data_IF_948655699746
#
_entry.id   IF_948655699746
#
_cell.length_a   1.000
_cell.length_b   1.000
_cell.length_c   1.000
_cell.angle_alpha   90.00
_cell.angle_beta   90.00
_cell.angle_gamma   90.00
#
_symmetry.space_group_name_H-M   'P 1'
#
loop_
_entity.id
_entity.type
_entity.pdbx_description
1 polymer ?
#
# COMPACT_ATOMS: atom_id res chain seq x y z
N UNK A 1 4.19 12.55 -11.18
CA UNK A 1 4.05 12.65 -9.59
C UNK A 1 2.39 12.75 -9.25
N UNK A 2 1.80 12.08 -8.68
CA UNK A 2 0.78 12.19 -8.16
C UNK A 2 0.30 13.42 -6.56
N UNK A 3 -0.93 14.08 -6.69
CA UNK A 3 -0.82 14.74 -5.55
C UNK A 3 -1.38 13.35 -4.24
N UNK A 4 -0.71 13.56 -3.10
CA UNK A 4 -1.17 12.43 -2.37
C UNK A 4 -0.66 11.29 -2.05
N UNK A 5 0.34 10.71 -2.75
CA UNK A 5 0.88 9.93 -3.48
C UNK A 5 2.10 9.00 -2.60
N UNK A 6 2.82 7.82 -2.65
CA UNK A 6 3.64 7.75 -1.45
C UNK A 6 5.00 8.09 -2.49
N UNK A 7 5.08 9.06 -3.57
CA UNK A 7 6.38 9.45 -3.91
C UNK A 7 6.60 10.86 -3.05
N UNK A 8 7.86 11.17 -3.03
CA UNK A 8 8.15 12.54 -2.58
C UNK A 8 7.92 13.54 -3.36
N UNK A 9 7.60 14.99 -3.26
CA UNK A 9 7.30 15.90 -3.69
C UNK A 9 8.62 16.14 -5.02
N UNK A 10 9.82 15.63 -4.38
CA UNK A 10 10.84 15.92 -5.71
C UNK A 10 11.10 14.66 -6.53
N UNK A 11 10.30 13.87 -6.34
CA UNK A 11 10.48 12.78 -7.48
C UNK A 11 9.54 13.18 -8.69
N UNK A 12 10.67 13.17 -9.85
CA UNK A 12 9.92 13.26 -11.51
C UNK A 12 10.41 12.40 -12.15
N UNK A 13 10.36 12.42 -13.42
CA UNK A 13 10.75 11.47 -14.52
C UNK A 13 11.69 12.60 -15.36
N UNK A 14 11.81 13.48 -15.56
CA UNK A 14 13.04 14.51 -15.93
C UNK A 14 14.30 13.32 -16.85
N UNK A 15 14.99 13.17 -16.39
CA UNK A 15 15.94 12.23 -16.98
C UNK A 15 15.19 11.16 -17.86
N UNK A 16 14.56 10.51 -17.20
CA UNK A 16 14.23 9.22 -18.58
C UNK A 16 13.44 10.13 -19.93
N UNK A 17 12.01 11.63 -19.09
CA UNK A 17 11.90 12.09 -20.44
C UNK A 17 12.77 12.87 -21.49
N UNK A 18 13.95 13.43 -20.77
CA UNK A 18 14.89 13.73 -22.07
C UNK A 18 15.88 12.69 -22.28
N UNK A 19 16.11 11.47 -21.93
CA UNK A 19 16.51 10.35 -22.59
C UNK A 19 15.30 9.95 -23.97
N UNK A 20 14.46 9.96 -23.27
CA UNK A 20 13.13 9.65 -24.30
C UNK A 20 13.44 10.81 -25.61
N UNK A 21 13.00 11.98 -25.41
CA UNK A 21 13.16 13.18 -26.54
C UNK A 21 14.89 13.30 -26.84
N UNK A 22 15.32 12.35 -26.71
CA UNK A 22 17.16 11.83 -27.58
C UNK A 22 16.64 10.42 -28.32
N UNK A 23 15.24 9.84 -28.52
CA UNK A 23 15.35 8.97 -29.20
C UNK A 23 14.90 7.22 -28.22
N UNK A 24 15.29 7.40 -26.59
CA UNK A 24 15.09 6.04 -25.82
C UNK A 24 13.79 5.96 -26.00
N UNK A 25 13.46 4.72 -26.66
CA UNK A 25 12.06 3.77 -26.39
C UNK A 25 11.57 3.77 -24.78
N UNK A 26 10.56 3.76 -24.61
CA UNK A 26 10.08 3.69 -23.57
C UNK A 26 9.24 2.26 -23.29
N UNK A 27 9.07 1.37 -22.84
CA UNK A 27 8.19 0.14 -22.58
C UNK A 27 6.80 0.38 -21.36
N UNK A 28 6.23 -0.38 -21.30
CA UNK A 28 5.08 -0.74 -20.64
C UNK A 28 4.88 0.23 -19.98
N UNK A 29 4.27 1.77 -20.29
CA UNK A 29 3.94 3.15 -19.75
C UNK A 29 2.36 2.87 -19.20
N UNK A 30 2.08 2.48 -19.24
CA UNK A 30 0.23 2.48 -19.31
C UNK A 30 0.00 1.95 -18.42
N UNK A 31 0.64 1.64 -17.10
CA UNK A 31 -0.04 1.45 -15.86
C UNK A 31 -0.02 2.16 -14.30
N UNK A 32 -0.53 2.68 -13.68
CA UNK A 32 0.02 3.05 -12.21
C UNK A 32 -0.59 1.92 -11.39
N UNK A 33 0.44 1.39 -10.48
CA UNK A 33 0.27 0.98 -9.20
C UNK A 33 -0.26 1.39 -8.04
N UNK A 34 -1.29 0.90 -7.83
CA UNK A 34 -1.76 1.41 -5.93
C UNK A 34 -1.61 0.28 -5.08
N UNK A 35 -0.98 1.16 -4.15
CA UNK A 35 -0.67 0.37 -2.72
C UNK A 35 -1.46 0.07 -1.82
N UNK A 36 -1.72 -1.08 -1.58
CA UNK A 36 -2.77 -1.24 -0.44
C UNK A 36 -2.77 -0.76 1.23
N UNK A 37 -1.34 -1.16 1.62
CA UNK A 37 -0.72 -1.14 2.85
C UNK A 37 -0.52 1.06 3.02
N UNK A 38 -0.64 1.66 2.67
CA UNK A 38 -0.57 3.16 2.96
C UNK A 38 -1.35 3.87 4.12
N UNK A 39 -0.35 4.28 4.64
CA UNK A 39 -1.46 5.39 6.15
C UNK A 39 -2.07 5.95 5.54
N UNK A 40 -3.39 6.11 5.78
CA UNK A 40 -4.16 7.13 5.33
C UNK A 40 -4.06 9.04 5.46
N UNK A 41 -4.39 9.77 5.05
CA UNK A 41 -4.49 11.18 5.58
C UNK A 41 -4.32 11.20 6.84
N UNK A 42 -2.88 11.50 7.74
CA UNK A 42 -3.40 11.79 9.06
C UNK A 42 -3.03 13.47 9.61
N UNK A 43 -2.61 14.35 8.51
CA UNK A 43 -2.36 15.66 9.13
C UNK A 43 -2.71 16.36 7.66
N UNK A 44 -2.85 17.74 7.99
CA UNK A 44 -3.36 18.32 6.90
C UNK A 44 -2.66 19.42 6.23
N UNK A 45 -0.87 19.05 6.82
CA UNK A 45 0.00 19.80 5.67
C UNK A 45 1.04 18.60 5.11
N UNK A 46 -0.05 17.22 5.05
CA UNK A 46 0.90 16.26 4.71
C UNK A 46 1.22 15.86 3.14
N UNK A 47 2.99 16.03 2.73
CA UNK A 47 3.13 16.05 1.67
C UNK A 47 3.12 14.80 0.86
N UNK A 48 3.04 13.72 1.29
CA UNK A 48 2.61 12.45 0.92
C UNK A 48 2.20 11.36 1.60
N UNK A 49 1.92 10.28 1.31
CA UNK A 49 1.14 8.98 2.28
C UNK A 49 2.37 8.39 2.62
N UNK A 50 2.54 7.53 3.57
CA UNK A 50 3.27 6.81 3.75
C UNK A 50 3.08 5.52 3.26
N UNK A 51 3.55 4.74 2.85
CA UNK A 51 3.88 3.48 2.44
C UNK A 51 4.15 2.46 4.08
N UNK A 52 3.41 1.48 4.25
CA UNK A 52 3.63 0.82 4.79
C UNK A 52 3.88 -0.78 4.36
N UNK A 53 5.07 -1.64 4.42
CA UNK A 53 5.52 -2.42 4.22
C UNK A 53 4.45 -3.75 3.77
N UNK A 54 4.22 -4.39 2.52
CA UNK A 54 3.16 -5.32 2.11
C UNK A 54 3.44 -6.28 3.41
N UNK A 55 4.98 -7.01 3.67
CA UNK A 55 5.00 -7.86 4.56
C UNK A 55 3.87 -7.63 6.07
N UNK A 56 3.56 -6.57 6.23
CA UNK A 56 2.39 -6.25 7.31
C UNK A 56 1.49 -7.43 6.95
N UNK A 57 1.31 -7.60 5.98
CA UNK A 57 -0.21 -8.58 5.38
C UNK A 57 -0.27 -10.05 5.58
N UNK A 58 1.23 -10.39 6.43
CA UNK A 58 1.42 -11.84 6.12
C UNK A 58 1.27 -12.29 7.85
N UNK A 59 1.05 -11.08 8.35
CA UNK A 59 0.78 -11.78 9.98
C UNK A 59 -0.61 -11.00 10.27
N UNK A 60 -0.63 -9.69 9.79
CA UNK A 60 -1.69 -9.00 10.03
C UNK A 60 -3.22 -9.03 8.84
N UNK A 61 -4.24 -9.38 10.17
CA UNK A 61 -5.70 -9.38 9.48
C UNK A 61 -6.47 -7.99 9.19
N UNK A 62 -7.18 -8.21 7.93
CA UNK A 62 -7.64 -7.00 6.81
C UNK A 62 -9.12 -7.00 6.80
N UNK A 63 -9.37 -6.07 7.90
CA UNK A 63 -11.35 -5.61 7.85
C UNK A 63 -11.55 -4.47 8.10
N UNK A 64 -13.46 -4.91 8.12
CA UNK A 64 -14.06 -3.60 8.11
C UNK A 64 -15.30 -3.57 9.21
N UNK A 65 -16.29 -2.68 9.91
CA UNK A 65 -16.88 -3.18 10.51
C UNK A 65 -18.37 -3.38 9.39
N UNK A 66 -18.87 -4.47 10.32
CA UNK A 66 -20.04 -5.02 8.65
C UNK A 66 -21.07 -4.29 8.51
N UNK A 67 -21.26 -3.49 9.82
CA UNK A 67 -22.48 -2.30 9.95
C UNK A 67 -21.90 -0.93 9.73
N UNK A 68 -22.55 0.21 8.67
CA UNK A 68 -22.39 1.09 8.69
C UNK A 68 -22.35 2.39 10.38
N UNK A 69 -23.18 2.19 10.97
CA UNK A 69 -22.88 2.52 12.30
C UNK A 69 -22.27 2.49 13.44
N UNK A 70 -21.46 1.67 13.17
CA UNK A 70 -19.81 0.83 13.89
C UNK A 70 -18.68 1.41 13.37
N UNK A 71 -18.44 2.37 12.23
CA UNK A 71 -17.32 2.96 11.61
C UNK A 71 -16.48 3.69 12.68
N UNK A 72 -17.64 4.27 13.20
CA UNK A 72 -17.12 5.77 14.14
C UNK A 72 -17.06 4.86 15.61
N UNK A 73 -16.89 4.15 16.23
CA UNK A 73 -16.65 3.35 17.05
C UNK A 73 -15.14 3.15 17.25
N UNK A 74 -14.74 2.90 18.60
CA UNK A 74 -13.14 1.85 18.48
C UNK A 74 -13.03 0.77 18.34
N UNK A 75 -11.69 0.23 17.82
CA UNK A 75 -11.92 -1.36 17.07
C UNK A 75 -12.47 -2.45 17.76
N UNK A 76 -11.76 -1.66 19.21
CA UNK A 76 -12.30 -3.06 20.34
C UNK A 76 -13.27 -2.89 20.98
N UNK A 77 -14.88 -2.14 20.67
CA UNK A 77 -15.68 -2.09 21.48
C UNK A 77 -16.48 -2.90 19.94
N UNK A 78 -15.86 -3.35 18.51
CA UNK A 78 -16.60 -3.74 17.72
C UNK A 78 -15.97 -5.48 17.86
N UNK A 79 -17.35 -6.18 18.01
CA UNK A 79 -16.92 -7.93 18.34
C UNK A 79 -16.33 -8.38 16.98
N UNK A 80 -15.78 -9.84 17.55
CA UNK A 80 -15.49 -10.05 16.27
C UNK A 80 -16.89 -10.77 15.11
N UNK A 81 -17.69 -11.13 15.53
CA UNK A 81 -18.71 -11.59 14.81
C UNK A 81 -19.60 -10.42 13.70
N UNK A 82 -18.78 -9.01 14.08
CA UNK A 82 -19.37 -7.48 13.65
C UNK A 82 -18.23 -7.10 12.87
N UNK A 83 -16.81 -7.91 12.63
CA UNK A 83 -16.20 -7.72 11.38
C UNK A 83 -16.63 -8.00 10.52
N UNK A 84 -15.90 -7.57 9.12
CA UNK A 84 -15.72 -8.28 7.83
C UNK A 84 -14.24 -8.28 7.15
N UNK A 85 -13.95 -9.83 7.27
CA UNK A 85 -12.43 -10.41 6.58
C UNK A 85 -13.07 -9.85 5.52
N UNK A 86 -13.22 -9.23 4.91
CA UNK A 86 -13.30 -8.91 3.05
C UNK A 86 -12.49 -9.76 2.12
N UNK A 87 -11.39 -9.61 2.66
CA UNK A 87 -10.51 -10.39 1.71
C UNK A 87 -10.08 -11.72 1.97
N UNK A 88 -10.50 -12.06 2.96
CA UNK A 88 -10.41 -13.86 3.43
C UNK A 88 -11.80 -14.57 3.03
N UNK A 89 -12.99 -13.43 3.39
CA UNK A 89 -14.37 -14.24 2.36
C UNK A 89 -14.57 -13.94 0.92
N UNK A 90 -13.61 -12.97 0.48
CA UNK A 90 -14.05 -12.61 -1.26
C UNK A 90 -12.77 -13.17 -1.72
N UNK A 91 -11.89 -13.93 -1.42
CA UNK A 91 -10.26 -14.74 -1.62
C UNK A 91 -10.16 -15.44 -0.38
N UNK A 92 -10.49 -16.41 -0.31
CA UNK A 92 -10.16 -17.55 0.75
C UNK A 92 -9.55 -18.46 0.31
N UNK A 93 -8.43 -18.56 -1.33
CA UNK A 93 -7.39 -19.24 -1.33
C UNK A 93 -5.84 -18.25 -1.02
N UNK A 94 -6.19 -16.98 -0.94
CA UNK A 94 -5.43 -15.81 -0.61
C UNK A 94 -5.44 -15.13 0.43
N UNK A 95 -6.38 -14.86 0.84
CA UNK A 95 -6.72 -13.81 2.21
C UNK A 95 -5.73 -12.54 1.97
N UNK A 96 -5.52 -12.19 2.97
CA UNK A 96 -4.86 -11.04 3.14
C UNK A 96 -3.60 -10.70 2.30
N UNK A 97 -3.18 -11.78 2.00
CA UNK A 97 -2.18 -11.81 0.64
C UNK A 97 -2.71 -11.72 -0.68
N UNK A 98 -3.72 -11.34 -0.97
CA UNK A 98 -4.50 -11.16 -2.46
C UNK A 98 -3.58 -10.17 -3.35
N UNK A 99 -3.61 -10.29 -4.78
CA UNK A 99 -2.67 -8.97 -5.12
C UNK A 99 -2.85 -7.53 -4.71
N UNK A 100 -1.52 -6.66 -5.09
CA UNK A 100 -1.94 -5.52 -4.86
C UNK A 100 -3.29 -4.73 -5.14
N UNK A 101 -3.56 -5.10 -6.68
CA UNK A 101 -4.64 -4.32 -7.27
C UNK A 101 -6.22 -4.96 -6.77
N UNK A 102 -6.18 -6.36 -6.53
CA UNK A 102 -7.13 -6.98 -5.91
C UNK A 102 -7.53 -6.47 -4.48
N UNK A 103 -6.20 -6.60 -3.53
CA UNK A 103 -6.76 -5.89 -2.04
C UNK A 103 -6.69 -4.11 -1.88
N UNK A 104 -6.05 -3.75 -3.17
CA UNK A 104 -6.65 -1.97 -3.34
C UNK A 104 -8.31 -1.53 -3.60
N UNK A 105 -8.96 -2.47 -4.53
CA UNK A 105 -10.15 -2.27 -4.94
C UNK A 105 -10.84 -2.92 -3.84
N UNK A 106 -10.70 -3.70 -3.29
CA UNK A 106 -11.52 -4.42 -2.67
C UNK A 106 -11.74 -3.54 -1.11
N UNK A 107 -10.56 -2.56 -0.62
CA UNK A 107 -10.35 -1.73 0.45
C UNK A 107 -11.58 -0.04 -0.11
N UNK A 108 -11.10 0.28 -1.42
CA UNK A 108 -12.10 0.76 -1.94
C UNK A 108 -13.22 1.22 -2.16
N UNK A 109 -13.43 -0.41 -2.51
CA UNK A 109 -15.26 -1.07 -2.32
C UNK A 109 -15.80 -0.88 -0.95
N UNK A 110 -14.97 -1.32 -0.14
CA UNK A 110 -15.66 -1.34 1.31
C UNK A 110 -15.93 0.46 1.73
N UNK A 111 -14.92 1.15 1.48
CA UNK A 111 -15.00 2.34 2.11
C UNK A 111 -16.18 3.13 0.81
N UNK A 112 -16.45 3.02 -0.33
CA UNK A 112 -17.59 3.33 -1.11
C UNK A 112 -19.14 2.99 -0.76
N UNK A 113 -18.80 1.88 0.20
CA UNK A 113 -19.91 1.08 0.78
C UNK A 113 -20.05 1.82 2.01
N UNK A 114 -19.79 2.66 2.75
CA UNK A 114 -19.59 3.30 3.64
C UNK A 114 -19.48 2.45 4.66
N UNK A 115 -18.38 1.36 5.00
CA UNK A 115 -17.85 0.72 5.85
C UNK A 115 -16.16 1.37 6.12
N UNK A 116 -16.15 2.46 5.70
CA UNK A 116 -14.53 2.80 5.73
C UNK A 116 -14.63 3.53 6.97
N UNK A 117 -13.51 3.21 8.06
CA UNK A 117 -13.24 3.65 9.34
C UNK A 117 -12.18 5.11 9.04
N UNK A 118 -12.25 5.82 10.34
CA UNK A 118 -11.68 7.13 10.53
C UNK A 118 -12.64 8.28 9.98
N UNK A 119 -11.71 9.45 10.79
CA UNK A 119 -12.58 10.88 10.14
C UNK A 119 -13.18 11.08 8.80
N UNK A 120 -12.46 10.24 7.78
CA UNK A 120 -12.52 10.55 6.24
C UNK A 120 -13.49 9.88 5.60
N UNK A 121 -13.59 8.26 6.51
CA UNK A 121 -14.34 6.84 6.12
C UNK A 121 -13.44 6.62 4.69
N UNK A 122 -12.20 7.03 5.18
CA UNK A 122 -10.89 6.74 3.82
C UNK A 122 -10.02 5.95 4.53
N UNK A 123 -10.16 4.36 5.27
CA UNK A 123 -9.54 3.74 5.96
C UNK A 123 -10.17 1.95 6.31
N UNK A 124 -9.43 1.29 6.32
CA UNK A 124 -9.63 -0.29 6.39
C UNK A 124 -8.42 -0.05 8.29
N UNK A 125 -9.11 -1.54 8.62
CA UNK A 125 -8.42 -1.85 9.78
C UNK A 125 -6.91 -3.17 9.45
N UNK A 126 -5.77 -2.80 9.85
CA UNK A 126 -4.94 -3.79 9.54
C UNK A 126 -4.35 -4.65 10.66
N UNK A 127 -4.81 -5.39 11.13
CA UNK A 127 -5.33 -5.66 12.82
C UNK A 127 -4.08 -6.61 13.52
N UNK A 128 -3.64 -6.84 14.05
CA UNK A 128 -2.31 -7.85 14.76
C UNK A 128 -2.71 -8.36 16.13
N UNK A 129 -3.73 -8.31 16.91
CA UNK A 129 -4.00 -9.10 17.85
C UNK A 129 -3.86 -10.68 17.89
N UNK A 130 -5.34 -11.42 16.46
CA UNK A 130 -4.29 -12.81 16.62
C UNK A 130 -3.12 -12.97 16.24
N UNK A 131 -1.97 -12.39 15.67
CA UNK A 131 -0.81 -12.67 15.54
C UNK A 131 0.08 -12.29 17.04
N UNK A 132 -0.49 -11.48 17.27
CA UNK A 132 0.31 -11.58 19.09
C UNK A 132 -0.42 -12.56 19.99
N UNK A 133 -1.57 -12.66 19.83
CA UNK A 133 -1.86 -13.49 20.52
C UNK A 133 -1.31 -15.12 20.50
N UNK A 134 -1.29 -15.16 19.16
CA UNK A 134 -0.57 -16.99 18.57
C UNK A 134 0.69 -17.20 19.08
N UNK A 135 1.68 -15.77 18.87
CA UNK A 135 3.11 -15.89 18.51
C UNK A 135 4.16 -15.02 19.72
N UNK A 136 3.28 -13.85 20.29
CA UNK A 136 3.46 -13.51 20.98
C UNK A 136 4.54 -12.14 20.86
N UNK A 137 4.34 -11.25 21.92
CA UNK A 137 4.74 -9.56 21.17
C UNK A 137 6.27 -9.30 20.94
N UNK A 138 6.68 -10.09 20.91
CA UNK A 138 8.46 -10.31 21.01
C UNK A 138 8.45 -10.72 19.43
N UNK A 139 8.13 -11.74 19.36
CA UNK A 139 7.86 -12.53 17.77
C UNK A 139 7.50 -11.51 16.87
N UNK A 140 6.31 -10.92 17.06
CA UNK A 140 5.75 -9.79 16.07
C UNK A 140 7.05 -8.24 16.35
N UNK A 141 6.74 -8.23 17.48
CA UNK A 141 8.24 -6.94 17.50
C UNK A 141 9.64 -7.35 16.73
N UNK A 142 9.92 -8.76 16.40
CA UNK A 142 11.04 -9.04 15.85
C UNK A 142 10.75 -8.56 14.25
N UNK A 143 9.79 -8.95 13.90
CA UNK A 143 9.40 -9.13 12.24
C UNK A 143 8.57 -7.55 12.17
N UNK A 144 8.33 -6.80 12.59
CA UNK A 144 7.54 -5.59 12.21
C UNK A 144 8.02 -4.29 13.53
N UNK A 145 8.62 -4.82 14.31
CA UNK A 145 8.83 -3.35 15.63
C UNK A 145 9.33 -1.65 14.76
N UNK A 146 10.16 -2.38 14.13
CA UNK A 146 10.41 -0.80 13.25
C UNK A 146 9.64 0.19 12.24
N UNK A 147 8.29 -0.84 11.84
CA UNK A 147 7.55 -0.50 10.82
C UNK A 147 6.39 -0.10 12.41
N UNK A 148 5.93 -0.74 13.17
CA UNK A 148 4.84 -0.18 14.42
C UNK A 148 5.66 1.04 15.27
N UNK A 149 7.30 1.08 15.12
CA UNK A 149 7.52 2.29 15.70
C UNK A 149 7.12 3.68 14.55
N UNK A 150 7.65 2.98 13.10
CA UNK A 150 6.94 4.33 12.35
C UNK A 150 5.78 4.56 12.59
N UNK A 151 4.68 3.78 12.34
CA UNK A 151 3.41 4.18 12.42
C UNK A 151 3.23 4.80 13.49
N UNK A 152 3.04 4.80 14.56
CA UNK A 152 3.07 5.28 16.01
C UNK A 152 3.68 6.69 16.20
N UNK A 153 4.82 6.91 15.31
CA UNK A 153 4.74 8.73 15.80
C UNK A 153 4.46 9.21 14.62
N UNK A 154 3.50 8.46 13.41
CA UNK A 154 3.07 9.08 12.14
C UNK A 154 1.37 9.82 12.93
N UNK A 155 1.12 8.46 13.41
CA UNK A 155 -0.37 8.72 13.98
C UNK A 155 -0.95 8.81 15.80
N UNK A 156 0.09 8.69 16.20
CA UNK A 156 0.12 8.34 17.82
C UNK A 156 -0.45 7.36 18.20
N UNK A 157 -0.57 6.45 17.46
CA UNK A 157 -1.40 4.93 17.70
C UNK A 157 -0.81 3.93 17.79
N UNK A 158 -0.98 3.21 19.20
CA UNK A 158 -0.09 2.16 19.19
C UNK A 158 -0.42 0.41 18.23
N UNK A 159 0.08 -0.18 17.66
CA UNK A 159 -0.31 -1.47 16.57
C UNK A 159 -0.45 -2.39 17.68
N UNK A 160 0.43 -2.30 18.99
CA UNK A 160 0.43 -3.34 19.92
C UNK A 160 -1.00 -3.29 20.45
N UNK A 161 -1.56 -2.34 21.00
CA UNK A 161 -2.60 -2.29 21.30
C UNK A 161 -4.08 -2.21 20.41
N UNK A 162 -3.51 -2.06 19.48
CA UNK A 162 -5.07 -1.22 18.17
C UNK A 162 -5.02 -1.58 17.20
N UNK A 163 -5.66 -1.76 16.33
CA UNK A 163 -5.64 -1.97 14.55
C UNK A 163 -4.84 -0.90 14.10
N UNK A 164 -3.94 -0.73 12.71
CA UNK A 164 -3.48 -0.24 12.10
C UNK A 164 -4.44 0.77 11.24
N UNK A 165 -4.62 1.30 10.70
CA UNK A 165 -5.59 2.01 10.13
C UNK A 165 -4.36 2.38 8.28
N UNK A 166 -5.32 1.35 7.56
CA UNK A 166 -4.81 1.69 6.04
C UNK A 166 -5.71 2.00 5.20
N UNK A 167 -4.93 2.52 4.20
CA UNK A 167 -5.72 3.03 2.93
C UNK A 167 -4.81 2.61 1.69
N UNK A 168 -5.81 2.47 0.38
CA UNK A 168 -4.55 2.38 -1.28
C UNK A 168 -4.40 4.15 -1.26
N UNK A 169 -3.06 4.20 -2.05
CA UNK A 169 -2.52 5.38 -2.53
C UNK A 169 -2.11 4.50 -3.86
N UNK A 170 -1.67 5.65 -4.45
CA UNK A 170 -1.39 5.92 -5.90
C UNK A 170 0.45 5.80 -5.71
N UNK A 171 1.40 4.77 -5.99
CA UNK A 171 2.77 4.47 -5.54
C UNK A 171 3.86 4.23 -6.56
N UNK A 172 3.17 3.52 -7.99
CA UNK A 172 3.97 3.60 -8.62
C UNK A 172 3.95 3.53 -10.61
N UNK A 173 4.52 4.40 -10.90
CA UNK A 173 4.27 4.51 -12.88
C UNK A 173 4.57 3.19 -13.20
N UNK A 174 4.27 2.01 -13.86
CA UNK A 174 4.50 1.45 -14.15
C UNK A 174 5.53 1.46 -15.66
N UNK A 175 6.44 0.77 -16.04
CA UNK A 175 7.47 0.54 -17.08
C UNK A 175 8.30 1.75 -16.78
N UNK A 176 9.61 1.94 -18.10
CA UNK A 176 10.50 2.86 -17.73
C UNK A 176 10.97 3.15 -19.19
N UNK A 177 12.24 3.37 -19.11
CA UNK A 177 12.93 3.41 -20.58
C UNK A 177 13.34 1.80 -20.98
N UNK A 178 13.18 1.64 -22.22
CA UNK A 178 13.54 0.25 -22.85
C UNK A 178 14.63 -0.06 -22.57
N UNK A 179 15.14 -1.28 -22.02
CA UNK A 179 16.65 -1.65 -22.30
C UNK A 179 16.58 -3.30 -22.68
N UNK A 180 17.77 -3.90 -23.12
CA UNK A 180 18.41 -4.69 -23.30
C UNK A 180 18.48 -5.73 -22.25
N UNK A 181 18.99 -6.82 -22.15
CA UNK A 181 19.68 -7.51 -21.24
C UNK A 181 21.23 -7.48 -20.80
N UNK A 182 21.44 -6.50 -21.42
CA UNK A 182 22.87 -5.67 -20.53
C UNK A 182 22.36 -4.12 -20.18
N UNK A 183 21.00 -4.21 -19.92
CA UNK A 183 20.68 -2.69 -19.06
C UNK A 183 20.89 -1.46 -20.48
N UNK A 184 21.02 -1.71 -21.67
CA UNK A 184 21.55 -0.59 -22.49
C UNK A 184 20.11 -0.50 -22.98
N UNK A 185 20.02 0.31 -23.39
CA UNK A 185 18.67 1.32 -24.59
C UNK A 185 18.67 1.21 -25.54
N UNK A 186 18.17 1.42 -26.60
CA UNK A 186 18.34 1.73 -27.79
C UNK A 186 19.10 2.60 -28.62
N UNK A 187 19.37 3.88 -27.72
CA UNK A 187 20.78 4.55 -27.57
C UNK A 187 21.88 3.87 -27.08
N UNK A 188 22.81 3.65 -28.02
CA UNK A 188 24.52 3.03 -27.59
C UNK A 188 24.98 3.97 -26.74
N UNK A 189 24.94 3.26 -25.79
CA UNK A 189 26.13 3.72 -24.41
C UNK A 189 25.25 4.16 -23.24
N UNK A 190 24.01 4.21 -23.58
CA UNK A 190 22.98 4.95 -22.60
C UNK A 190 22.66 3.52 -22.04
N UNK A 191 22.99 3.10 -20.98
CA UNK A 191 22.38 2.61 -19.94
C UNK A 191 21.54 2.84 -18.73
N UNK A 192 20.28 1.92 -18.85
CA UNK A 192 19.20 2.57 -17.06
C UNK A 192 19.30 1.27 -16.00
N UNK A 193 19.59 2.11 -15.25
CA UNK A 193 19.79 1.22 -13.91
C UNK A 193 18.86 1.51 -13.31
N UNK A 194 18.31 0.85 -12.61
CA UNK A 194 16.77 0.31 -11.20
C UNK A 194 15.48 0.45 -11.82
N UNK A 195 14.84 1.24 -11.08
CA UNK A 195 13.48 1.63 -11.65
C UNK A 195 13.18 2.43 -12.69
N UNK A 196 14.35 2.96 -13.07
CA UNK A 196 13.81 3.92 -14.47
C UNK A 196 14.08 3.57 -15.70
N UNK A 197 14.54 2.28 -15.58
CA UNK A 197 13.96 0.88 -16.98
C UNK A 197 12.23 0.06 -16.91
N UNK A 198 12.01 -0.40 -17.70
CA UNK A 198 10.91 -0.53 -17.88
C UNK A 198 10.79 -2.47 -16.78
N UNK A 199 12.10 -2.56 -16.56
CA UNK A 199 11.94 -4.09 -15.26
C UNK A 199 11.15 -5.38 -15.66
N UNK A 200 10.61 -5.07 -17.03
CA UNK A 200 10.21 -6.26 -17.68
C UNK A 200 8.58 -6.22 -16.43
N UNK A 201 7.90 -5.69 -15.24
CA UNK A 201 6.47 -5.77 -14.75
C UNK A 201 5.23 -5.97 -15.32
N UNK A 202 4.58 -6.76 -15.08
CA UNK A 202 3.02 -6.43 -15.44
C UNK A 202 2.32 -5.41 -14.66
N UNK A 203 1.10 -5.43 -15.24
CA UNK A 203 0.05 -4.10 -14.39
C UNK A 203 0.51 -3.98 -12.62
N UNK A 204 0.25 -5.27 -11.94
CA UNK A 204 0.34 -5.45 -10.99
C UNK A 204 2.02 -5.21 -10.08
N UNK A 205 2.67 -5.32 -10.88
CA UNK A 205 4.48 -5.24 -10.55
C UNK A 205 4.89 -6.58 -9.39
N UNK A 206 4.09 -8.11 -10.31
CA UNK A 206 4.44 -8.99 -9.51
C UNK A 206 4.94 -9.78 -10.76
#
# INVERSE_FOLDING_TARGET
VFFLSTNAMGCNVMAAYRAHKKGAYFSNPCYTQIHPTCIPVSGEYQSKLTLMSESLRNDGRIWVPKNSSDTGKPASEIPEKDRDYYLERKYPSFGNLAPRDIASRSAKEACDAGLGIGNSGLGVYLDFADSINRFGKDTISSRYGNLFQMYEKITGEDPYSQPMRIYPAVHYTMGGLWVDYNLMSNVPGLHVLGEANFSDHGANRL
#
